data_IF_587869067382
#
_entry.id   IF_587869067382
#
_cell.length_a   1.000
_cell.length_b   1.000
_cell.length_c   1.000
_cell.angle_alpha   90.00
_cell.angle_beta   90.00
_cell.angle_gamma   90.00
#
_symmetry.space_group_name_H-M   'P 1'
#
loop_
_entity.id
_entity.type
_entity.pdbx_description
1 polymer ?
#
# COMPACT_ATOMS: atom_id res chain seq x y z
N UNK A 1 5.63 -28.38 -8.11
CA UNK A 1 4.96 -27.48 -6.79
C UNK A 1 5.03 -28.58 -5.65
N UNK A 2 5.32 -27.58 -4.35
CA UNK A 2 5.45 -28.20 -3.38
C UNK A 2 4.02 -28.58 -2.15
N UNK A 3 2.80 -27.55 -2.93
CA UNK A 3 1.10 -26.64 -2.85
C UNK A 3 0.86 -26.42 -3.81
N UNK A 4 -0.55 -26.37 -3.85
CA UNK A 4 -1.08 -25.75 -4.92
C UNK A 4 -1.55 -24.08 -4.97
N UNK A 5 -1.70 -23.98 -6.23
CA UNK A 5 -1.83 -22.19 -6.10
C UNK A 5 -3.73 -21.81 -5.91
N UNK A 6 -4.28 -21.41 -4.90
CA UNK A 6 -5.57 -21.10 -4.88
C UNK A 6 -5.70 -19.73 -5.62
N UNK A 7 -6.76 -19.70 -6.34
CA UNK A 7 -7.25 -17.96 -7.19
C UNK A 7 -8.58 -17.56 -6.87
N UNK A 8 -8.46 -16.32 -6.57
CA UNK A 8 -10.06 -15.94 -6.36
C UNK A 8 -10.59 -15.07 -7.67
N UNK A 9 -11.50 -15.33 -8.12
CA UNK A 9 -11.45 -14.42 -9.45
C UNK A 9 -12.96 -14.99 -10.08
N UNK A 10 -13.59 -13.78 -10.63
CA UNK A 10 -14.56 -14.34 -11.71
C UNK A 10 -14.00 -14.50 -12.55
N UNK A 11 -14.87 -14.57 -13.89
CA UNK A 11 -14.42 -15.57 -15.57
C UNK A 11 -13.65 -14.49 -16.00
N UNK A 12 -14.31 -13.43 -16.17
CA UNK A 12 -13.14 -12.35 -16.48
C UNK A 12 -11.77 -12.09 -16.19
N UNK A 13 -11.95 -11.80 -14.46
CA UNK A 13 -10.40 -11.55 -14.01
C UNK A 13 -9.27 -12.89 -14.47
N UNK A 14 -10.13 -13.39 -14.18
CA UNK A 14 -9.31 -14.76 -14.54
C UNK A 14 -8.55 -15.39 -15.75
N UNK A 15 -9.74 -15.17 -16.99
CA UNK A 15 -9.11 -14.70 -17.78
C UNK A 15 -8.19 -13.60 -18.06
N UNK A 16 -8.10 -12.61 -17.43
CA UNK A 16 -7.09 -11.66 -17.36
C UNK A 16 -6.08 -12.56 -16.94
N UNK A 17 -5.76 -12.91 -16.01
CA UNK A 17 -4.65 -13.20 -15.25
C UNK A 17 -4.21 -14.96 -15.95
N UNK A 18 -5.13 -15.21 -16.71
CA UNK A 18 -4.15 -16.23 -17.81
C UNK A 18 -3.62 -15.41 -19.36
N UNK A 19 -3.76 -14.32 -19.76
CA UNK A 19 -3.68 -13.35 -20.59
C UNK A 19 -2.07 -13.05 -20.45
N UNK A 20 -1.35 -13.26 -18.80
CA UNK A 20 -0.14 -13.03 -19.04
C UNK A 20 0.54 -13.96 -18.07
N UNK A 21 1.91 -13.80 -17.53
CA UNK A 21 2.24 -14.61 -16.59
C UNK A 21 1.86 -14.83 -15.36
N UNK A 22 0.95 -14.20 -14.71
CA UNK A 22 0.06 -14.05 -13.20
C UNK A 22 0.75 -15.50 -12.85
N UNK A 23 -0.56 -16.62 -13.41
CA UNK A 23 -0.49 -18.24 -13.09
C UNK A 23 0.47 -18.67 -12.72
N UNK A 24 1.66 -18.13 -14.00
CA UNK A 24 2.85 -18.99 -13.85
C UNK A 24 3.95 -18.71 -13.17
N UNK A 25 3.57 -17.20 -12.78
CA UNK A 25 4.40 -16.69 -11.40
C UNK A 25 3.72 -17.31 -9.98
N UNK A 26 2.49 -17.65 -9.72
CA UNK A 26 1.93 -18.67 -8.56
C UNK A 26 2.64 -19.66 -8.35
N UNK A 27 2.41 -20.53 -9.45
CA UNK A 27 3.53 -21.62 -10.01
C UNK A 27 4.48 -21.96 -9.30
N UNK A 28 5.95 -20.56 -10.05
CA UNK A 28 6.64 -20.79 -9.52
C UNK A 28 6.54 -20.83 -8.07
N UNK A 29 5.95 -19.73 -7.60
CA UNK A 29 5.81 -19.51 -5.94
C UNK A 29 6.04 -20.80 -5.07
N UNK A 30 4.67 -21.84 -5.94
CA UNK A 30 4.71 -23.26 -5.37
C UNK A 30 6.03 -23.98 -4.56
N UNK A 31 7.21 -23.66 -5.09
CA UNK A 31 8.41 -24.06 -5.28
C UNK A 31 9.21 -24.03 -4.32
N UNK A 32 9.03 -22.48 -3.61
CA UNK A 32 9.94 -22.30 -2.67
C UNK A 32 10.31 -22.69 -1.06
N UNK A 33 11.19 -22.52 -0.75
CA UNK A 33 11.43 -23.38 -0.06
C UNK A 33 10.82 -23.47 1.68
N UNK A 34 9.65 -24.09 2.15
CA UNK A 34 9.04 -23.82 3.50
C UNK A 34 7.58 -23.26 3.20
N UNK A 35 7.39 -23.31 2.15
CA UNK A 35 6.02 -22.46 1.38
C UNK A 35 5.09 -23.51 2.22
N UNK A 36 3.70 -23.36 2.46
CA UNK A 36 3.06 -23.58 3.33
C UNK A 36 1.11 -23.42 2.76
N UNK A 37 0.29 -24.66 2.88
CA UNK A 37 -1.09 -24.84 2.66
C UNK A 37 -1.14 -24.35 1.12
N UNK A 38 -0.92 -23.16 0.88
CA UNK A 38 -0.85 -22.85 -1.12
C UNK A 38 -0.37 -21.55 -1.18
N UNK A 39 -0.09 -20.85 -2.57
CA UNK A 39 -0.07 -19.66 -2.90
C UNK A 39 -1.42 -19.04 -3.10
N UNK A 40 -1.64 -18.02 -2.79
CA UNK A 40 -2.95 -17.43 -3.37
C UNK A 40 -2.53 -16.21 -4.06
N UNK A 41 -3.52 -16.26 -5.38
CA UNK A 41 -3.81 -14.71 -6.09
C UNK A 41 -4.97 -14.50 -6.04
N UNK A 42 -4.92 -12.80 -5.08
CA UNK A 42 -6.71 -12.01 -5.03
C UNK A 42 -6.88 -12.00 -6.42
N UNK A 43 -8.48 -11.47 -6.22
CA UNK A 43 -9.03 -10.68 -7.61
C UNK A 43 -8.00 -9.67 -8.54
N UNK A 44 -7.38 -9.02 -7.99
CA UNK A 44 -6.54 -8.04 -8.49
C UNK A 44 -5.27 -8.52 -9.26
N UNK A 45 -4.78 -9.47 -8.90
CA UNK A 45 -3.93 -10.47 -9.66
C UNK A 45 -3.28 -9.91 -10.63
N UNK A 46 -1.67 -10.19 -11.00
CA UNK A 46 -1.71 -9.49 -12.00
C UNK A 46 -0.16 -9.72 -12.46
N UNK A 47 0.52 -9.97 -13.43
CA UNK A 47 2.09 -10.12 -13.39
C UNK A 47 2.99 -9.26 -12.91
N UNK A 48 3.67 -10.07 -11.46
CA UNK A 48 4.96 -8.64 -10.89
C UNK A 48 6.31 -9.32 -11.88
N UNK A 49 7.34 -9.26 -10.49
CA UNK A 49 8.63 -9.48 -10.69
C UNK A 49 8.87 -11.09 -9.43
N UNK A 50 8.94 -12.11 -10.07
CA UNK A 50 9.17 -13.38 -10.18
C UNK A 50 7.81 -13.89 -8.75
N UNK A 51 7.02 -12.97 -8.33
CA UNK A 51 5.51 -13.51 -7.46
C UNK A 51 4.41 -12.50 -8.13
N UNK A 52 3.87 -12.94 -8.66
CA UNK A 52 2.33 -12.12 -8.93
C UNK A 52 1.84 -11.04 -8.10
N UNK A 53 2.04 -9.61 -8.37
CA UNK A 53 0.83 -8.60 -8.03
C UNK A 53 -0.43 -9.20 -7.43
N UNK A 54 -1.16 -8.83 -6.20
CA UNK A 54 -2.03 -9.58 -5.72
C UNK A 54 -2.02 -11.27 -5.15
N UNK A 55 -0.71 -11.40 -4.63
CA UNK A 55 0.32 -12.14 -4.18
C UNK A 55 0.23 -12.81 -2.74
N UNK A 56 -0.60 -13.70 -1.96
CA UNK A 56 0.13 -13.83 -0.91
C UNK A 56 0.09 -15.25 -0.94
N UNK A 57 1.67 -15.71 0.13
CA UNK A 57 2.51 -16.83 0.56
C UNK A 57 2.89 -16.54 1.82
N UNK A 58 2.48 -18.29 2.79
CA UNK A 58 3.13 -18.21 4.11
C UNK A 58 4.57 -19.06 4.16
N UNK A 59 5.42 -18.67 4.29
CA UNK A 59 6.51 -19.22 4.35
C UNK A 59 6.88 -20.09 6.17
N UNK A 60 7.02 -21.17 6.37
CA UNK A 60 7.77 -21.52 7.60
C UNK A 60 8.70 -20.47 8.10
N UNK A 61 8.47 -20.12 9.17
CA UNK A 61 9.16 -19.07 10.05
C UNK A 61 11.25 -19.51 10.21
N UNK A 62 11.13 -20.60 10.41
CA UNK A 62 12.16 -21.17 10.75
C UNK A 62 12.83 -22.06 9.38
N UNK A 63 12.19 -22.76 8.85
CA UNK A 63 12.98 -23.64 7.63
C UNK A 63 12.21 -23.04 6.42
N UNK A 64 11.90 -22.28 6.35
CA UNK A 64 11.31 -21.13 5.21
C UNK A 64 12.28 -19.80 4.53
N UNK A 65 12.05 -19.54 3.81
CA UNK A 65 12.29 -18.09 3.04
C UNK A 65 11.79 -16.98 2.90
N UNK A 66 12.71 -16.08 3.17
CA UNK A 66 12.65 -14.90 2.74
C UNK A 66 12.82 -14.20 1.49
N UNK A 67 11.91 -13.51 0.27
CA UNK A 67 12.20 -13.11 -0.85
C UNK A 67 11.96 -11.58 -1.11
N UNK A 68 12.91 -10.36 -1.42
CA UNK A 68 12.57 -9.33 -2.14
C UNK A 68 11.28 -8.83 -2.74
N UNK A 69 11.60 -10.19 -3.52
CA UNK A 69 10.88 -10.45 -5.04
C UNK A 69 9.40 -10.36 -4.32
N UNK A 70 8.72 -10.88 -3.75
CA UNK A 70 7.57 -11.40 -3.07
C UNK A 70 7.84 -10.57 -2.43
N UNK A 71 8.32 -9.63 -1.64
CA UNK A 71 7.61 -8.73 -0.71
C UNK A 71 7.25 -7.05 -2.20
N UNK A 72 8.35 -6.47 -3.25
CA UNK A 72 7.99 -5.97 -4.12
C UNK A 72 9.14 -4.86 -3.92
N UNK A 73 9.35 -4.23 -4.84
CA UNK A 73 10.39 -2.99 -4.75
C UNK A 73 10.28 -1.93 -3.92
N UNK A 74 8.71 -1.75 -4.01
CA UNK A 74 8.45 -0.67 -2.88
C UNK A 74 8.04 -1.18 -1.77
N UNK A 75 8.93 -1.50 -1.06
CA UNK A 75 8.50 -1.91 0.19
C UNK A 75 7.86 -0.84 1.19
N UNK A 76 6.59 -1.66 1.61
CA UNK A 76 5.55 -0.55 2.40
C UNK A 76 5.08 0.12 1.90
N UNK A 77 4.47 -0.15 0.30
CA UNK A 77 3.90 0.79 -0.42
C UNK A 77 2.53 0.65 0.05
N UNK A 78 1.82 1.37 0.59
CA UNK A 78 0.98 1.79 1.31
C UNK A 78 -0.42 2.35 1.37
N UNK A 79 -1.44 2.79 2.07
CA UNK A 79 -2.88 3.52 2.19
C UNK A 79 -3.14 4.23 3.18
N UNK A 80 -3.07 5.77 3.63
CA UNK A 80 -3.38 6.17 4.19
C UNK A 80 -4.95 6.73 4.37
N UNK A 81 -5.43 6.94 5.31
CA UNK A 81 -7.12 7.45 4.94
C UNK A 81 -7.48 8.56 5.84
N UNK A 82 -7.73 9.91 5.71
CA UNK A 82 -7.40 10.83 6.62
C UNK A 82 -9.18 11.20 6.43
N UNK A 83 -9.68 11.52 7.92
CA UNK A 83 -11.29 12.28 7.78
C UNK A 83 -11.16 13.28 7.67
N UNK A 84 -12.24 14.26 7.41
CA UNK A 84 -12.55 15.61 8.16
C UNK A 84 -13.97 15.62 8.39
N UNK A 85 -14.49 16.71 9.39
CA UNK A 85 -15.71 16.84 9.72
C UNK A 85 -16.69 17.79 8.50
N UNK A 86 -16.20 17.89 6.78
CA UNK A 86 -15.82 18.47 5.80
C UNK A 86 -17.34 17.93 5.17
N UNK A 87 -18.22 18.36 4.31
CA UNK A 87 -18.53 17.94 3.59
C UNK A 87 -18.46 17.84 1.92
N UNK A 88 -18.89 17.30 1.10
CA UNK A 88 -18.67 17.75 -0.23
C UNK A 88 -18.95 19.46 -0.85
N UNK A 89 -20.13 19.96 -0.23
CA UNK A 89 -20.97 21.01 -0.42
C UNK A 89 -19.86 22.35 0.00
N UNK A 90 -18.90 22.00 1.16
CA UNK A 90 -17.98 22.60 1.97
C UNK A 90 -16.59 23.12 0.99
N UNK A 91 -16.29 22.11 0.21
CA UNK A 91 -15.31 21.60 -0.52
C UNK A 91 -15.40 22.04 -2.29
N UNK A 92 -16.48 21.96 -2.66
CA UNK A 92 -16.78 21.51 -3.77
C UNK A 92 -16.08 23.29 -4.44
N UNK A 93 -16.92 24.62 -3.81
CA UNK A 93 -16.29 25.65 -3.98
C UNK A 93 -14.97 26.03 -3.91
N UNK A 94 -14.25 25.63 -3.67
CA UNK A 94 -12.53 25.82 -3.08
C UNK A 94 -11.67 24.46 -3.83
N UNK A 95 -12.40 24.02 -4.39
CA UNK A 95 -11.69 22.21 -4.72
C UNK A 95 -10.61 22.45 -5.40
N UNK A 96 -10.27 23.61 -6.50
CA UNK A 96 -9.47 24.02 -7.29
C UNK A 96 -8.39 24.91 -6.44
N UNK A 97 -8.50 25.56 -5.67
CA UNK A 97 -7.55 25.95 -5.32
C UNK A 97 -6.55 25.26 -4.02
N UNK A 98 -7.84 24.30 -3.49
CA UNK A 98 -7.34 22.96 -2.72
C UNK A 98 -6.13 22.42 -3.24
N UNK A 99 -6.50 21.64 -4.19
CA UNK A 99 -5.74 20.75 -5.31
C UNK A 99 -4.75 21.61 -6.11
N UNK A 100 -4.44 23.13 -5.88
CA UNK A 100 -3.48 23.69 -6.19
C UNK A 100 -2.36 23.82 -5.07
N UNK A 101 -3.10 24.04 -3.47
CA UNK A 101 -1.90 24.56 -2.91
C UNK A 101 -1.32 22.98 -2.42
N UNK A 102 -2.19 21.77 -2.60
CA UNK A 102 -1.90 20.36 -2.59
C UNK A 102 -0.60 20.33 -3.46
N UNK A 103 -1.10 20.29 -4.56
CA UNK A 103 0.06 20.27 -5.71
C UNK A 103 1.37 20.71 -5.08
N UNK A 104 1.17 21.99 -4.80
CA UNK A 104 2.32 23.18 -4.76
C UNK A 104 3.31 22.40 -3.25
N UNK A 105 2.88 22.19 -1.97
CA UNK A 105 3.10 21.45 -1.13
C UNK A 105 3.83 20.57 -0.77
N UNK A 106 3.08 19.53 -1.81
CA UNK A 106 3.48 18.17 -1.46
C UNK A 106 4.51 17.66 -3.00
N UNK A 107 5.71 17.75 -3.06
CA UNK A 107 6.55 17.25 -4.19
C UNK A 107 5.90 15.90 -4.59
N UNK A 108 5.71 15.77 -5.61
CA UNK A 108 5.09 14.16 -6.58
C UNK A 108 6.27 14.30 -7.79
N UNK A 109 6.37 13.46 -8.18
CA UNK A 109 7.00 12.63 -9.05
C UNK A 109 8.69 12.33 -8.86
N UNK A 110 9.31 12.26 -10.00
CA UNK A 110 11.05 11.67 -9.90
C UNK A 110 11.25 13.01 -9.98
N UNK A 111 10.86 14.30 -9.92
CA UNK A 111 11.76 15.47 -10.16
C UNK A 111 13.08 15.97 -9.12
N UNK A 112 14.02 16.92 -9.33
CA UNK A 112 15.01 17.15 -8.59
C UNK A 112 14.38 17.68 -7.13
N UNK A 113 13.17 18.18 -6.81
CA UNK A 113 12.62 18.57 -5.72
C UNK A 113 12.59 17.56 -4.62
N UNK A 114 13.23 18.23 -3.59
CA UNK A 114 13.54 17.45 -2.59
C UNK A 114 12.22 17.24 -1.47
N UNK A 115 11.82 16.02 -0.87
CA UNK A 115 10.33 15.74 -0.11
C UNK A 115 10.77 17.00 0.65
N UNK A 116 9.25 17.30 1.48
CA UNK A 116 8.91 18.55 2.50
C UNK A 116 10.19 18.11 3.72
N UNK A 117 10.87 17.17 4.17
CA UNK A 117 11.65 17.09 5.25
C UNK A 117 13.07 17.05 4.62
N UNK A 118 14.25 17.87 4.90
CA UNK A 118 15.29 17.80 4.29
C UNK A 118 15.55 17.53 5.70
N UNK A 119 16.54 15.75 5.14
CA UNK A 119 17.54 15.17 6.21
C UNK A 119 18.88 15.29 5.69
N UNK A 120 19.01 15.28 7.04
CA UNK A 120 20.38 14.76 7.28
C UNK A 120 21.15 13.44 7.47
N UNK A 121 22.47 13.35 7.04
CA UNK A 121 23.27 11.62 7.25
C UNK A 121 22.71 11.08 8.36
N UNK A 122 22.23 11.23 9.30
CA UNK A 122 21.98 11.24 11.02
C UNK A 122 20.75 10.70 11.22
N UNK A 123 20.09 12.17 10.83
CA UNK A 123 18.70 12.14 10.65
C UNK A 123 17.84 10.73 10.03
N UNK A 124 18.25 10.93 8.47
CA UNK A 124 17.84 9.81 8.10
C UNK A 124 17.77 8.25 9.19
N UNK A 125 18.86 7.99 9.24
CA UNK A 125 18.83 6.66 10.47
C UNK A 125 18.01 6.54 11.65
N UNK A 126 17.76 7.91 11.74
CA UNK A 126 16.85 7.79 13.29
C UNK A 126 15.42 8.07 12.46
N UNK A 127 15.01 8.28 11.06
CA UNK A 127 13.93 7.62 10.78
C UNK A 127 13.43 6.22 10.50
N UNK A 128 14.65 6.11 9.97
CA UNK A 128 14.52 4.47 9.81
C UNK A 128 14.63 3.67 11.28
N UNK A 129 15.32 4.08 12.42
CA UNK A 129 14.81 3.42 13.50
C UNK A 129 13.77 3.36 13.93
N UNK A 130 13.42 4.79 13.65
CA UNK A 130 12.11 5.37 15.22
C UNK A 130 10.92 5.47 14.02
N UNK A 131 10.43 5.36 12.73
CA UNK A 131 9.73 5.44 11.88
C UNK A 131 8.74 7.02 11.97
N UNK A 132 7.25 6.43 12.32
CA UNK A 132 6.09 7.70 12.86
C UNK A 132 6.54 8.81 13.72
N UNK A 133 7.33 8.01 14.78
CA UNK A 133 7.63 8.77 16.32
C UNK A 133 9.05 9.57 16.21
N UNK A 134 9.74 9.56 15.20
CA UNK A 134 10.27 10.58 15.00
C UNK A 134 9.71 11.81 14.51
N UNK A 135 9.03 11.70 13.94
CA UNK A 135 7.90 12.71 13.65
C UNK A 135 7.20 13.15 14.13
N UNK A 136 6.65 12.63 15.37
CA UNK A 136 5.96 12.94 16.43
C UNK A 136 6.94 14.27 17.49
N UNK A 137 8.02 13.79 17.65
CA UNK A 137 9.28 14.37 18.45
C UNK A 137 9.67 15.61 17.67
N UNK A 138 9.32 16.35 16.68
CA UNK A 138 9.36 17.07 15.51
C UNK A 138 8.23 17.96 15.16
N UNK A 139 6.79 17.64 15.88
CA UNK A 139 5.60 18.06 15.49
C UNK A 139 4.73 17.97 14.28
N UNK A 140 5.36 16.75 13.57
CA UNK A 140 4.44 16.67 12.15
C UNK A 140 3.62 15.48 12.36
N UNK A 141 3.08 14.96 13.67
CA UNK A 141 2.39 13.50 14.09
C UNK A 141 2.07 14.10 15.40
N UNK A 142 0.93 13.10 15.11
CA UNK A 142 0.43 12.96 16.72
C UNK A 142 0.54 11.60 17.11
N UNK A 143 0.64 11.43 18.91
CA UNK A 143 0.32 9.80 19.26
C UNK A 143 -0.58 9.21 18.51
N UNK A 144 -2.01 10.02 18.73
CA UNK A 144 -3.24 8.94 17.64
C UNK A 144 -3.17 9.08 16.82
N UNK A 145 -2.05 9.44 15.65
CA UNK A 145 -1.75 9.13 14.30
C UNK A 145 -0.43 8.50 14.35
N UNK A 146 0.08 7.81 15.14
CA UNK A 146 0.79 6.28 15.36
C UNK A 146 -0.13 5.38 15.60
N UNK A 147 -0.89 5.48 16.86
CA UNK A 147 -1.75 4.74 17.13
C UNK A 147 -2.82 3.37 15.63
N UNK A 148 -3.15 4.73 15.10
CA UNK A 148 -3.84 4.23 14.01
C UNK A 148 -3.07 4.03 12.64
N UNK A 149 -1.63 3.81 12.57
CA UNK A 149 -0.65 3.02 11.79
C UNK A 149 -0.97 1.61 12.08
N UNK A 150 -0.58 0.66 10.90
CA UNK A 150 -0.26 -0.67 10.96
C UNK A 150 1.16 -0.59 11.96
N UNK A 151 1.39 -1.68 12.61
CA UNK A 151 2.80 -1.31 13.53
C UNK A 151 2.96 -0.52 14.21
N UNK A 152 1.66 0.70 15.05
CA UNK A 152 2.27 1.68 15.33
C UNK A 152 3.42 2.66 14.55
N UNK A 153 3.41 2.40 13.32
CA UNK A 153 4.55 3.05 12.43
C UNK A 153 5.76 3.39 12.65
N UNK A 154 5.66 2.17 13.28
CA UNK A 154 7.34 2.05 13.55
C UNK A 154 7.42 0.24 13.35
N UNK A 155 8.07 -0.82 12.77
CA UNK A 155 8.86 -1.78 12.94
C UNK A 155 10.03 -1.54 14.42
N UNK A 156 10.07 -2.62 14.97
CA UNK A 156 11.15 -3.01 15.77
C UNK A 156 11.85 -3.58 15.21
N UNK A 157 13.96 -3.35 15.39
CA UNK A 157 14.55 -3.98 15.40
C UNK A 157 15.05 -3.96 13.93
N UNK A 158 14.66 -2.21 13.18
CA UNK A 158 15.43 -2.09 12.32
C UNK A 158 16.85 -1.27 12.03
N UNK A 159 17.85 -2.16 11.17
CA UNK A 159 19.19 -1.64 11.24
C UNK A 159 19.76 -0.71 10.17
N UNK A 160 20.09 0.47 10.40
CA UNK A 160 20.25 0.91 9.37
C UNK A 160 21.47 1.05 8.54
N UNK A 161 22.73 0.13 9.26
CA UNK A 161 23.93 -0.31 9.13
C UNK A 161 23.66 -1.72 7.99
N UNK A 162 22.32 -2.32 7.82
CA UNK A 162 22.05 -3.12 6.49
C UNK A 162 21.70 -2.23 5.50
N UNK A 163 21.78 -1.17 5.62
CA UNK A 163 20.99 -0.36 4.08
C UNK A 163 21.92 0.07 3.17
N UNK A 164 22.20 -0.18 2.48
CA UNK A 164 23.20 0.46 1.71
C UNK A 164 23.46 2.19 1.93
N UNK A 165 24.73 2.71 1.14
CA UNK A 165 24.82 3.98 1.19
C UNK A 165 24.15 4.64 -0.27
N UNK A 166 24.10 4.01 -1.32
CA UNK A 166 22.67 4.39 -2.41
C UNK A 166 21.61 4.18 -1.79
N UNK A 167 21.21 3.62 -1.24
CA UNK A 167 19.47 3.04 -0.92
C UNK A 167 19.57 4.69 -0.11
N UNK A 168 20.18 5.04 0.95
CA UNK A 168 20.39 6.20 1.72
C UNK A 168 20.48 7.64 0.96
N UNK A 169 21.52 7.60 -0.13
CA UNK A 169 21.47 8.83 -0.89
C UNK A 169 20.03 8.93 -2.00
N UNK A 170 19.27 7.96 -2.11
CA UNK A 170 17.96 8.15 -3.08
C UNK A 170 16.79 8.16 -1.96
N UNK A 171 17.40 8.02 -0.47
CA UNK A 171 16.04 8.35 0.28
C UNK A 171 15.99 9.89 1.20
N UNK A 172 16.94 9.99 1.59
CA UNK A 172 17.33 11.50 2.01
C UNK A 172 16.84 12.90 1.37
N UNK A 173 16.49 12.80 -0.03
CA UNK A 173 15.69 13.70 -0.51
C UNK A 173 14.30 13.74 -0.69
N UNK A 174 14.02 12.70 -0.16
CA UNK A 174 12.59 12.21 -0.84
C UNK A 174 11.69 11.99 0.45
N UNK A 175 11.79 12.55 1.40
CA UNK A 175 10.99 12.00 2.37
C UNK A 175 10.08 13.19 2.78
N UNK A 176 8.70 13.19 2.58
CA UNK A 176 7.63 13.99 2.57
C UNK A 176 7.44 14.14 0.65
N UNK A 177 7.06 13.04 0.32
CA UNK A 177 6.70 12.90 -1.49
C UNK A 177 6.08 11.67 -1.42
N UNK A 178 5.75 12.21 -2.68
CA UNK A 178 4.12 11.23 -3.35
C UNK A 178 5.14 10.11 -4.21
N UNK A 179 6.03 11.15 -4.99
CA UNK A 179 6.52 10.40 -6.10
C UNK A 179 5.31 10.24 -7.55
N UNK A 180 5.44 8.56 -8.20
CA UNK A 180 5.40 8.35 -9.67
C UNK A 180 4.78 7.42 -9.36
N UNK A 181 4.13 6.89 -10.83
CA UNK A 181 3.31 5.45 -11.09
C UNK A 181 1.87 5.74 -10.08
N UNK A 182 1.52 4.62 -9.86
CA UNK A 182 0.38 4.71 -9.55
C UNK A 182 0.21 4.93 -7.37
N UNK A 183 1.06 6.30 -7.52
CA UNK A 183 1.11 6.90 -6.33
C UNK A 183 0.58 8.60 -6.50
N UNK A 184 -0.28 8.97 -5.53
CA UNK A 184 -1.43 9.58 -5.65
C UNK A 184 -1.95 10.33 -4.24
N UNK A 185 -2.56 11.39 -4.29
CA UNK A 185 -3.44 11.76 -3.56
C UNK A 185 -4.52 12.17 -3.91
N UNK A 186 -5.69 11.94 -3.24
CA UNK A 186 -7.19 11.68 -3.61
C UNK A 186 -7.91 12.72 -2.40
N UNK A 187 -8.41 14.06 -2.61
CA UNK A 187 -9.43 14.49 -2.25
C UNK A 187 -11.03 13.63 -2.67
N UNK A 188 -11.29 12.90 -1.48
CA UNK A 188 -12.32 12.06 -1.70
C UNK A 188 -14.05 12.63 -1.28
N UNK A 189 -15.00 12.32 -1.56
CA UNK A 189 -16.16 12.12 -0.82
C UNK A 189 -16.61 10.49 -0.40
N UNK A 190 -17.06 10.25 0.39
CA UNK A 190 -18.42 9.21 0.78
C UNK A 190 -19.21 9.21 -0.23
N UNK A 191 -19.05 8.26 -0.73
CA UNK A 191 -20.59 8.35 -2.02
C UNK A 191 -21.59 7.30 -1.15
N UNK A 192 -21.27 6.26 -0.63
CA UNK A 192 -22.16 5.11 0.09
C UNK A 192 -21.81 4.86 1.51
N UNK A 193 -22.66 4.43 2.21
CA UNK A 193 -22.19 3.61 3.20
C UNK A 193 -22.85 2.24 3.11
N UNK A 194 -22.15 1.04 3.65
CA UNK A 194 -22.70 0.00 3.53
C UNK A 194 -22.67 -0.64 4.79
N UNK A 195 -21.96 -0.18 6.06
CA UNK A 195 -22.00 -0.65 7.35
C UNK A 195 -21.41 0.87 8.34
N UNK A 196 -22.62 1.21 8.89
CA UNK A 196 -22.95 2.38 9.45
C UNK A 196 -22.26 2.10 10.91
N UNK A 197 -21.91 0.57 11.39
CA UNK A 197 -21.14 0.83 12.66
C UNK A 197 -19.89 0.89 12.56
N UNK A 198 -19.29 0.48 11.39
CA UNK A 198 -17.82 0.17 11.06
C UNK A 198 -17.50 1.78 10.79
N UNK A 199 -18.19 2.31 9.83
CA UNK A 199 -18.08 3.86 9.40
C UNK A 199 -18.31 4.60 11.04
N UNK A 200 -19.03 4.79 11.36
CA UNK A 200 -19.13 5.30 12.18
C UNK A 200 -17.83 5.13 13.59
N UNK A 201 -17.48 4.39 13.56
CA UNK A 201 -16.17 4.05 14.38
C UNK A 201 -15.12 4.37 13.92
N UNK A 202 -15.19 4.22 12.63
CA UNK A 202 -13.82 5.20 11.92
C UNK A 202 -14.00 6.55 11.62
N UNK A 203 -15.17 7.26 11.99
CA UNK A 203 -15.48 8.77 12.30
C UNK A 203 -16.10 9.04 11.26
N UNK A 204 -16.55 8.40 10.41
CA UNK A 204 -17.10 8.49 8.96
C UNK A 204 -18.71 8.17 9.11
N UNK A 205 -19.55 9.81 9.23
CA UNK A 205 -20.70 9.28 9.55
C UNK A 205 -22.03 9.43 8.53
N UNK A 206 -21.42 10.25 7.34
CA UNK A 206 -22.44 10.58 6.31
C UNK A 206 -21.83 10.24 5.01
N UNK A 207 -23.01 10.36 4.31
CA UNK A 207 -22.81 10.40 2.69
C UNK A 207 -22.46 11.59 2.33
N UNK A 208 -21.28 12.17 1.74
CA UNK A 208 -21.11 12.93 1.48
C UNK A 208 -19.52 13.46 2.45
N UNK A 209 -19.69 12.93 3.28
CA UNK A 209 -18.46 13.80 4.13
C UNK A 209 -17.05 13.30 2.81
N UNK A 210 -16.17 14.78 3.54
CA UNK A 210 -14.64 14.51 2.77
C UNK A 210 -13.45 13.92 3.47
N UNK A 211 -13.39 12.99 3.00
CA UNK A 211 -11.83 12.22 3.42
C UNK A 211 -10.73 11.93 1.90
N UNK A 212 -10.04 12.45 2.87
CA UNK A 212 -8.52 12.04 1.61
C UNK A 212 -7.72 10.67 2.14
N UNK A 213 -7.34 10.47 0.62
CA UNK A 213 -6.43 8.96 0.48
C UNK A 213 -4.97 9.30 -0.25
N UNK A 214 -4.25 8.90 0.77
CA UNK A 214 -2.66 8.84 0.61
C UNK A 214 -2.27 7.82 -0.21
N UNK A 215 -1.62 7.36 -1.49
CA UNK A 215 -0.85 6.34 -1.68
C UNK A 215 0.36 6.34 -1.74
N UNK A 216 1.55 6.28 -1.12
CA UNK A 216 2.71 6.10 -1.90
C UNK A 216 3.63 5.49 -0.68
N UNK A 217 4.72 5.18 -0.61
CA UNK A 217 5.77 3.98 -0.40
C UNK A 217 7.07 5.09 0.09
N UNK A 218 7.91 3.42 0.37
CA UNK A 218 9.26 3.70 0.95
C UNK A 218 10.26 4.46 -0.46
N UNK A 219 9.97 5.20 -1.63
CA UNK A 219 10.22 5.96 -2.62
C UNK A 219 11.61 4.87 -3.29
N UNK A 220 12.40 5.54 -3.49
CA UNK A 220 13.98 5.28 -4.06
C UNK A 220 14.77 4.42 -3.02
N UNK A 221 14.10 4.59 -1.70
CA UNK A 221 14.87 3.78 -0.92
C UNK A 221 15.05 2.62 -0.31
N UNK A 222 13.49 1.74 -0.20
CA UNK A 222 12.82 0.63 -0.02
C UNK A 222 13.14 -0.09 -1.68
N UNK A 223 12.88 0.79 -3.11
CA UNK A 223 13.41 -0.25 -4.05
C UNK A 223 14.91 -0.06 -4.08
N UNK A 224 15.85 0.45 -3.51
CA UNK A 224 17.27 0.20 -3.86
C UNK A 224 17.56 -0.88 -2.98
N UNK A 225 16.82 -1.17 -1.28
CA UNK A 225 17.04 -2.28 -0.34
C UNK A 225 16.99 -3.19 -1.25
N UNK A 226 15.35 -3.00 -2.16
CA UNK A 226 14.89 -4.66 -2.87
C UNK A 226 16.06 -4.89 -3.75
N UNK A 227 16.45 -3.63 -4.27
CA UNK A 227 17.83 -4.11 -5.51
C UNK A 227 19.43 -5.04 -5.30
N UNK A 228 19.55 -4.69 -3.79
CA UNK A 228 20.71 -4.50 -3.21
C UNK A 228 20.53 -6.22 -2.85
N UNK A 229 19.28 -6.52 -2.19
CA UNK A 229 18.48 -8.20 -0.97
C UNK A 229 18.26 -8.77 -2.73
N UNK A 230 18.12 -8.54 -3.52
CA UNK A 230 17.94 -9.43 -4.88
C UNK A 230 19.19 -10.43 -5.66
N UNK A 231 20.44 -9.53 -5.09
CA UNK A 231 21.55 -9.50 -5.63
C UNK A 231 22.15 -10.51 -4.73
N UNK A 232 22.22 -10.16 -3.27
CA UNK A 232 22.79 -10.70 -2.30
C UNK A 232 21.87 -12.42 -2.58
N UNK A 233 20.75 -11.97 -2.04
CA UNK A 233 20.10 -13.55 -2.86
C UNK A 233 20.26 -14.60 -3.89
N UNK A 234 20.77 -13.98 -5.17
CA UNK A 234 21.31 -14.32 -6.23
C UNK A 234 22.79 -15.29 -5.51
N UNK A 235 23.60 -14.41 -5.38
CA UNK A 235 24.90 -14.94 -4.84
C UNK A 235 24.94 -15.82 -3.98
N UNK A 236 23.81 -15.83 -2.92
CA UNK A 236 23.65 -17.34 -1.84
C UNK A 236 22.84 -18.46 -2.34
N UNK A 237 22.94 -18.78 -3.70
CA UNK A 237 21.72 -19.93 -4.05
C UNK A 237 22.97 -20.95 -3.87
N UNK A 238 23.89 -21.10 -4.42
CA UNK A 238 25.49 -22.08 -4.43
C UNK A 238 25.10 -22.28 -2.71
N UNK A 239 25.31 -21.25 -1.97
CA UNK A 239 25.92 -21.31 -0.59
C UNK A 239 24.46 -22.19 0.34
N UNK A 240 23.21 -21.74 0.12
CA UNK A 240 22.07 -22.94 0.73
C UNK A 240 21.55 -23.94 -0.56
N UNK A 241 21.91 -24.49 -1.89
CA UNK A 241 21.48 -25.20 -2.47
C UNK A 241 20.00 -24.46 -3.07
N UNK A 242 19.96 -23.69 -3.26
CA UNK A 242 18.38 -22.97 -3.68
C UNK A 242 18.73 -23.03 -5.14
N UNK A 243 17.21 -23.99 -5.95
CA UNK A 243 17.39 -24.16 -7.07
C UNK A 243 15.58 -23.84 -7.45
N UNK A 244 15.73 -22.61 -8.55
CA UNK A 244 14.39 -21.96 -8.73
C UNK A 244 14.06 -22.17 -9.83
N UNK A 245 12.66 -21.84 -10.04
CA UNK A 245 12.19 -22.27 -11.74
C UNK A 245 12.29 -20.98 -12.30
N UNK A 246 12.82 -19.91 -11.75
CA UNK A 246 12.75 -18.40 -12.15
C UNK A 246 13.41 -17.72 -11.45
N UNK A 247 14.49 -16.66 -11.87
CA UNK A 247 15.55 -15.90 -11.41
C UNK A 247 14.57 -15.03 -10.48
N UNK A 248 14.18 -14.51 -10.97
CA UNK A 248 13.04 -13.24 -10.54
C UNK A 248 12.44 -13.88 -8.56
N UNK A 249 12.37 -15.64 -8.79
CA UNK A 249 11.95 -15.86 -7.33
C UNK A 249 13.76 -15.54 -6.46
N UNK A 250 14.20 -15.13 -6.28
CA UNK A 250 15.40 -14.84 -5.74
C UNK A 250 14.87 -14.63 -4.03
N UNK A 251 15.53 -15.42 -3.08
CA UNK A 251 15.28 -15.77 -1.90
C UNK A 251 16.24 -16.34 -1.32
N UNK A 252 16.29 -16.37 0.26
CA UNK A 252 17.25 -16.93 1.32
C UNK A 252 16.39 -17.17 2.36
N UNK A 253 17.44 -18.38 3.26
CA UNK A 253 16.21 -19.16 4.26
C UNK A 253 16.32 -17.97 5.14
N UNK A 254 15.08 -18.08 6.03
CA UNK A 254 14.58 -16.95 6.48
C UNK A 254 15.93 -16.33 7.42
N UNK A 255 16.05 -17.61 8.29
CA UNK A 255 16.62 -17.63 9.69
C UNK A 255 18.78 -17.42 9.17
N UNK A 256 18.46 -17.52 7.52
CA UNK A 256 19.69 -16.86 7.64
C UNK A 256 20.75 -15.78 7.95
N UNK A 257 22.25 -15.62 7.95
CA UNK A 257 22.61 -14.52 8.21
C UNK A 257 21.83 -13.32 7.23
N UNK A 258 22.10 -13.25 5.99
CA UNK A 258 21.24 -12.48 4.62
C UNK A 258 20.18 -11.97 5.30
N UNK A 259 19.03 -14.02 5.45
CA UNK A 259 17.77 -13.22 5.79
C UNK A 259 17.62 -12.26 7.00
N UNK A 260 18.30 -12.21 7.77
CA UNK A 260 18.15 -11.70 8.89
C UNK A 260 18.46 -10.67 8.64
N UNK A 261 19.75 -10.23 7.48
CA UNK A 261 19.91 -8.50 7.15
C UNK A 261 19.07 -8.07 6.58
N UNK A 262 18.50 -8.69 6.01
CA UNK A 262 17.21 -8.37 4.65
C UNK A 262 16.24 -8.02 5.61
N UNK A 263 15.72 -8.43 6.54
CA UNK A 263 14.74 -8.38 7.21
C UNK A 263 14.98 -7.31 8.19
N UNK A 264 16.23 -6.91 8.13
CA UNK A 264 16.66 -5.67 9.45
C UNK A 264 16.15 -3.96 8.43
N UNK A 265 16.67 -4.21 7.11
CA UNK A 265 17.30 -3.82 6.24
C UNK A 265 15.50 -3.01 5.63
N UNK A 266 14.86 -4.01 5.64
CA UNK A 266 13.07 -3.97 5.34
C UNK A 266 12.64 -3.65 6.08
N UNK A 267 12.59 -3.80 7.98
CA UNK A 267 12.11 -3.02 8.24
C UNK A 267 12.96 -1.09 8.42
N UNK A 268 13.95 -0.81 8.40
CA UNK A 268 14.42 -0.19 7.78
C UNK A 268 12.91 1.09 6.89
N UNK A 269 12.98 0.67 5.51
CA UNK A 269 12.32 0.80 4.59
C UNK A 269 10.66 0.67 4.92
N UNK A 270 10.72 0.00 6.22
CA UNK A 270 8.73 -0.06 6.47
C UNK A 270 8.40 1.53 7.27
N UNK A 271 9.60 1.91 8.10
CA UNK A 271 9.63 3.21 8.68
C UNK A 271 9.78 4.20 8.00
N UNK A 272 10.67 3.89 7.07
CA UNK A 272 10.97 5.23 6.19
C UNK A 272 9.10 5.39 5.59
N UNK A 273 8.58 4.37 5.00
CA UNK A 273 7.37 4.67 4.20
C UNK A 273 6.08 5.24 5.12
N UNK A 274 6.05 4.87 6.27
CA UNK A 274 5.28 5.42 7.16
C UNK A 274 5.20 6.51 7.54
N UNK A 275 6.38 6.98 7.43
CA UNK A 275 7.36 8.48 7.91
C UNK A 275 6.88 8.85 7.00
N UNK A 276 6.87 8.71 5.65
CA UNK A 276 6.90 9.46 4.22
C UNK A 276 5.43 10.11 4.20
N UNK A 277 4.38 8.67 4.60
CA UNK A 277 2.76 9.00 4.41
C UNK A 277 2.57 9.98 5.89
N UNK A 278 3.23 10.28 6.72
CA UNK A 278 2.99 10.97 8.05
C UNK A 278 3.40 12.54 7.29
N UNK A 279 4.52 12.48 7.36
CA UNK A 279 4.70 13.93 6.72
C UNK A 279 3.94 14.30 5.35
N UNK A 280 3.56 13.93 5.00
CA UNK A 280 2.89 14.22 3.35
C UNK A 280 0.97 14.38 4.39
N UNK A 281 0.91 13.92 5.30
CA UNK A 281 -0.17 13.62 6.46
C UNK A 281 -0.56 15.09 7.15
N UNK A 282 0.98 15.74 7.76
CA UNK A 282 0.82 16.98 8.08
C UNK A 282 1.04 18.17 6.92
N UNK A 283 1.40 18.07 5.88
CA UNK A 283 1.41 19.09 4.59
C UNK A 283 0.25 18.76 4.26
N UNK A 284 -0.46 18.19 4.35
CA UNK A 284 -1.88 17.66 3.75
C UNK A 284 -2.91 18.62 4.52
N UNK A 285 -3.09 18.28 5.96
CA UNK A 285 -3.51 19.39 6.92
C UNK A 285 -3.15 20.71 7.34
N UNK A 286 -1.73 21.14 6.56
CA UNK A 286 -1.77 22.64 6.59
C UNK A 286 -1.96 23.09 5.16
N UNK A 287 -2.24 22.63 3.92
CA UNK A 287 -3.12 22.63 3.02
C UNK A 287 -4.78 22.68 3.32
N UNK A 288 -5.42 22.12 3.57
CA UNK A 288 -6.63 22.68 4.64
C UNK A 288 -6.24 23.43 4.98
N UNK A 289 -5.31 23.69 6.13
CA UNK A 289 -5.62 24.99 7.25
C UNK A 289 -5.45 26.30 6.55
N UNK A 290 -5.09 25.88 5.13
CA UNK A 290 -4.54 27.71 4.48
C UNK A 290 -5.96 27.94 3.64
N UNK A 291 -6.38 26.84 3.25
CA UNK A 291 -7.36 26.98 1.98
C UNK A 291 -8.55 27.39 3.15
N UNK A 292 -8.80 26.71 4.22
CA UNK A 292 -10.49 26.69 4.99
C UNK A 292 -10.33 28.17 5.94
N UNK A 293 -8.92 28.22 6.00
CA UNK A 293 -8.88 29.20 7.22
C UNK A 293 -9.22 28.79 8.41
N UNK A 294 -8.81 27.77 9.02
CA UNK A 294 -9.51 26.88 10.36
C UNK A 294 -8.21 26.04 10.53
N UNK A 295 -8.28 25.59 11.46
CA UNK A 295 -7.23 25.13 12.32
C UNK A 295 -7.54 23.09 11.81
N UNK A 296 -6.21 22.59 11.99
CA UNK A 296 -6.83 21.34 12.04
C UNK A 296 -7.34 20.55 12.82
N UNK A 297 -7.29 21.32 14.15
CA UNK A 297 -8.39 20.52 15.10
C UNK A 297 -9.98 20.84 14.75
N UNK A 298 -9.99 22.55 13.90
CA UNK A 298 -11.62 22.60 13.42
C UNK A 298 -12.09 21.75 12.76
N UNK A 299 -11.42 21.38 11.75
CA UNK A 299 -11.63 20.69 10.80
C UNK A 299 -11.83 18.94 10.86
N UNK A 300 -11.24 19.03 11.97
CA UNK A 300 -10.97 17.24 13.17
C UNK A 300 -10.25 16.33 11.97
N UNK A 301 -9.47 17.09 11.18
CA UNK A 301 -8.37 16.10 10.64
C UNK A 301 -7.95 15.06 10.91
N UNK A 302 -8.46 13.59 11.11
CA UNK A 302 -7.79 12.84 11.83
C UNK A 302 -7.79 11.75 10.86
N UNK A 303 -7.00 10.72 11.39
CA UNK A 303 -6.29 9.41 10.50
C UNK A 303 -7.09 8.19 11.05
N UNK A 304 -7.71 7.69 9.74
CA UNK A 304 -8.75 6.68 9.96
C UNK A 304 -7.56 5.58 10.06
N UNK A 305 -6.82 5.09 9.28
CA UNK A 305 -5.54 3.67 9.51
C UNK A 305 -4.95 3.95 8.51
N UNK A 306 -3.77 3.37 8.46
CA UNK A 306 -2.49 3.32 7.65
C UNK A 306 -1.99 2.00 7.47
N UNK A 307 -1.96 1.56 6.03
CA UNK A 307 -1.56 -0.28 5.97
C UNK A 307 -0.95 -0.08 4.66
N UNK A 308 0.30 -1.17 5.04
CA UNK A 308 1.06 -1.70 4.33
C UNK A 308 0.52 -2.56 3.16
N UNK A 309 0.77 -2.63 1.55
CA UNK A 309 0.31 -3.68 1.04
C UNK A 309 1.92 -4.52 0.01
N UNK A 310 2.79 -3.88 0.41
CA UNK A 310 4.24 -4.45 0.04
C UNK A 310 4.57 -4.98 0.80
N UNK A 311 4.44 -6.03 1.77
CA UNK A 311 5.43 -6.75 3.09
C UNK A 311 5.67 -8.05 3.32
N UNK A 312 6.31 -8.12 3.95
CA UNK A 312 6.98 -9.73 4.85
C UNK A 312 6.62 -9.46 6.16
N UNK A 313 5.75 -10.10 7.19
CA UNK A 313 6.01 -10.27 7.92
C UNK A 313 5.41 -11.29 8.88
N UNK A 314 6.21 -11.71 10.35
CA UNK A 314 5.77 -13.16 10.72
C UNK A 314 4.69 -12.84 11.66
N UNK A 315 4.30 -13.68 11.34
CA UNK A 315 2.23 -14.13 12.09
C UNK A 315 2.49 -15.29 12.22
N UNK A 316 1.39 -15.15 13.10
CA UNK A 316 1.22 -16.30 13.93
C UNK A 316 -0.33 -16.93 12.92
N UNK A 317 -0.49 -18.21 12.43
CA UNK A 317 -1.28 -19.03 11.34
C UNK A 317 -1.61 -20.59 12.16
N UNK A 318 -3.04 -20.78 11.71
CA UNK A 318 -3.07 -22.25 11.86
C UNK A 318 -2.88 -22.78 10.56
N UNK A 319 -2.05 -23.46 10.61
CA UNK A 319 -1.37 -24.63 9.67
C UNK A 319 -1.68 -25.89 9.94
N UNK A 320 -2.74 -26.48 8.95
CA UNK A 320 -3.06 -28.20 9.66
C UNK A 320 -3.17 -28.25 10.87
N UNK A 321 -4.20 -27.25 11.29
CA UNK A 321 -4.76 -27.55 12.70
C UNK A 321 -3.83 -27.27 13.98
N UNK A 322 -2.60 -26.43 13.65
CA UNK A 322 -1.66 -26.13 14.70
C UNK A 322 -1.02 -24.80 14.32
N UNK A 323 -0.92 -23.96 15.50
CA UNK A 323 -1.02 -22.70 15.31
C UNK A 323 1.00 -22.78 15.27
N UNK A 324 1.25 -21.98 13.95
CA UNK A 324 2.52 -21.97 13.65
C UNK A 324 2.84 -20.14 13.47
N UNK A 325 4.16 -19.77 13.76
CA UNK A 325 4.85 -18.62 13.34
C UNK A 325 5.38 -18.81 11.69
N UNK A 326 5.19 -17.70 10.63
CA UNK A 326 5.14 -17.83 10.09
C UNK A 326 5.48 -16.82 8.96
N UNK A 327 6.50 -16.33 7.80
CA UNK A 327 6.48 -15.47 7.24
C UNK A 327 5.66 -15.28 6.39
N UNK A 328 4.56 -14.07 6.54
CA UNK A 328 3.44 -13.92 5.51
C UNK A 328 4.18 -12.78 4.20
N UNK A 329 4.51 -13.39 3.03
CA UNK A 329 4.83 -12.41 2.09
C UNK A 329 3.29 -11.84 0.90
N UNK A 330 3.36 -10.52 1.22
CA UNK A 330 2.02 -9.63 0.76
C UNK A 330 2.66 -8.71 -0.17
N UNK A 331 2.53 -8.60 -1.62
CA UNK A 331 2.84 -8.07 -2.75
C UNK A 331 1.59 -7.90 -3.51
N UNK A 332 1.06 -6.50 -3.33
CA UNK A 332 0.04 -5.83 -3.82
C UNK A 332 -1.43 -6.94 -3.17
N UNK A 333 -1.51 -6.89 -1.78
CA UNK A 333 -2.04 -7.04 -1.10
C UNK A 333 -1.88 -7.15 0.21
N UNK A 334 -3.28 -6.84 1.00
CA UNK A 334 -2.76 -6.05 2.29
C UNK A 334 -3.58 -6.68 3.36
N UNK A 335 -3.06 -6.58 4.58
CA UNK A 335 -3.64 -7.16 5.87
C UNK A 335 -5.27 -7.18 6.15
N UNK A 336 -5.59 -8.10 6.96
CA UNK A 336 -7.30 -7.96 6.71
C UNK A 336 -7.57 -9.07 7.67
N UNK A 337 -7.43 -8.47 9.12
CA UNK A 337 -7.44 -9.30 10.34
C UNK A 337 -9.11 -9.44 10.45
N UNK A 338 -9.71 -10.20 11.13
CA UNK A 338 -10.58 -10.07 12.24
C UNK A 338 -11.18 -9.31 13.21
N UNK A 339 -12.14 -8.76 13.74
CA UNK A 339 -12.74 -8.74 15.04
C UNK A 339 -11.78 -9.52 15.95
N UNK A 340 -11.23 -9.24 17.01
CA UNK A 340 -10.61 -9.70 18.39
C UNK A 340 -9.59 -9.74 18.27
N UNK A 341 -9.27 -9.75 17.29
CA UNK A 341 -6.93 -9.24 16.86
C UNK A 341 -7.12 -8.37 17.67
N UNK A 342 -5.84 -8.89 18.63
CA UNK A 342 -5.03 -7.75 19.54
C UNK A 342 -3.85 -7.10 18.41
N UNK A 343 -3.56 -7.51 17.43
CA UNK A 343 -2.35 -6.84 16.66
C UNK A 343 -3.15 -5.92 15.65
N UNK A 344 -4.70 -5.41 16.33
CA UNK A 344 -5.35 -3.95 15.82
C UNK A 344 -5.28 -3.24 16.46
N UNK A 345 -5.67 -1.85 16.19
CA UNK A 345 -5.76 -1.13 17.38
C UNK A 345 -7.21 -1.02 18.15
N UNK A 346 -7.13 -1.10 19.32
CA UNK A 346 -8.35 -1.09 19.93
C UNK A 346 -9.70 -0.47 19.54
N UNK A 347 -9.54 0.57 18.81
CA UNK A 347 -11.10 1.01 18.43
C UNK A 347 -11.34 0.49 17.40
N UNK A 348 -10.62 -0.31 16.30
CA UNK A 348 -11.34 -1.32 15.79
C UNK A 348 -11.23 -2.67 15.82
N UNK A 349 -11.13 -2.90 17.45
CA UNK A 349 -11.03 -4.93 17.77
C UNK A 349 -12.10 -4.94 17.42
N UNK A 350 -13.30 -4.32 17.67
CA UNK A 350 -14.82 -4.58 17.85
C UNK A 350 -15.46 -5.27 16.37
N UNK A 351 -14.51 -4.20 15.10
CA UNK A 351 -15.03 -4.27 13.97
C UNK A 351 -14.15 -5.13 13.01
N UNK A 352 -12.78 -5.61 13.50
CA UNK A 352 -11.89 -5.67 12.47
C UNK A 352 -10.94 -5.00 11.79
N UNK A 353 -10.18 -5.10 11.19
CA UNK A 353 -8.44 -3.97 10.73
C UNK A 353 -9.69 -2.96 9.52
N UNK A 354 -9.03 -2.17 9.56
CA UNK A 354 -9.81 -0.80 8.35
C UNK A 354 -8.48 -1.21 7.28
N UNK A 355 -9.14 -1.30 6.07
CA UNK A 355 -8.17 -1.71 4.69
C UNK A 355 -8.88 -1.21 3.49
N UNK A 356 -8.32 -1.12 2.18
CA UNK A 356 -8.57 0.63 1.62
C UNK A 356 -8.48 -0.38 0.24
N UNK A 357 -9.29 -0.25 -0.70
CA UNK A 357 -8.80 -0.84 -1.69
C UNK A 357 -8.74 0.94 -2.69
N UNK A 358 -7.51 1.72 -2.91
CA UNK A 358 -7.29 2.48 -3.91
C UNK A 358 -8.06 1.85 -5.24
N UNK A 359 -9.12 2.85 -6.09
CA UNK A 359 -9.31 3.08 -7.00
C UNK A 359 -8.23 3.24 -8.53
N UNK A 360 -8.71 4.33 -8.90
CA UNK A 360 -7.58 5.36 -9.85
C UNK A 360 -8.40 6.83 -10.32
N UNK A 361 -7.99 7.68 -10.51
CA UNK A 361 -7.87 9.26 -10.54
C UNK A 361 -9.66 9.21 -10.94
N UNK A 362 -10.02 8.67 -11.81
CA UNK A 362 -11.28 8.99 -11.86
C UNK A 362 -12.46 7.55 -11.24
N UNK A 363 -11.95 7.08 -10.71
CA UNK A 363 -12.70 5.66 -10.44
C UNK A 363 -12.90 5.74 -8.53
N UNK A 364 -13.61 4.88 -7.89
CA UNK A 364 -14.26 4.22 -6.77
C UNK A 364 -12.55 4.12 -5.87
N UNK A 365 -12.52 4.60 -4.81
CA UNK A 365 -11.70 3.74 -3.93
C UNK A 365 -13.27 2.90 -2.69
N UNK A 366 -12.50 2.43 -1.98
CA UNK A 366 -13.36 1.11 -1.03
C UNK A 366 -12.38 1.28 0.31
N UNK A 367 -13.31 1.32 1.16
CA UNK A 367 -13.15 0.96 2.59
C UNK A 367 -14.11 -0.34 3.02
N UNK A 368 -13.13 -0.97 3.52
CA UNK A 368 -13.66 -2.44 4.03
C UNK A 368 -12.64 -2.55 5.54
N UNK A 369 -13.26 -3.45 5.96
CA UNK A 369 -13.00 -4.23 7.86
C UNK A 369 -12.90 -6.02 7.16
N UNK A 370 -11.61 -6.52 7.89
CA UNK A 370 -10.95 -7.60 7.94
C UNK A 370 -12.44 -8.34 8.01
N UNK A 371 -12.45 -9.50 7.86
CA UNK A 371 -13.57 -10.53 7.90
C UNK A 371 -12.72 -12.20 8.33
N UNK A 372 -13.25 -13.09 9.10
CA UNK A 372 -12.90 -14.35 9.41
C UNK A 372 -12.35 -14.95 8.49
N UNK A 373 -12.96 -15.16 7.59
CA UNK A 373 -12.77 -16.31 6.45
C UNK A 373 -11.00 -15.35 5.71
N UNK A 374 -10.85 -14.56 5.89
CA UNK A 374 -9.47 -13.76 5.38
C UNK A 374 -8.46 -14.70 6.04
N UNK A 375 -8.71 -15.49 7.50
CA UNK A 375 -7.45 -15.93 8.45
C UNK A 375 -7.26 -17.70 7.69
N UNK A 376 -8.35 -18.45 7.16
CA UNK A 376 -8.57 -19.25 6.62
C UNK A 376 -8.48 -19.25 5.21
N UNK A 377 -8.50 -18.29 4.29
CA UNK A 377 -8.59 -18.74 2.65
C UNK A 377 -7.07 -18.16 2.26
N UNK A 378 -6.89 -16.94 3.16
CA UNK A 378 -5.71 -15.77 2.59
C UNK A 378 -5.10 -15.67 3.63
N UNK A 379 -4.92 -15.94 4.61
CA UNK A 379 -3.54 -15.56 5.64
C UNK A 379 -3.68 -14.38 6.48
N UNK A 380 -5.09 -14.25 6.57
CA UNK A 380 -5.15 -12.73 7.18
C UNK A 380 -5.34 -11.67 6.28
N UNK A 381 -4.93 -11.93 4.69
CA UNK A 381 -5.53 -10.98 3.64
C UNK A 381 -6.20 -10.59 2.86
N UNK A 382 -6.05 -9.35 2.13
CA UNK A 382 -7.32 -9.16 1.22
C UNK A 382 -6.61 -8.14 0.13
N UNK A 383 -7.85 -8.08 -1.11
CA UNK A 383 -6.87 -6.92 -2.33
C UNK A 383 -6.16 -5.66 -1.54
N UNK A 384 -5.28 -5.35 -2.48
CA UNK A 384 -4.62 -4.01 -2.17
C UNK A 384 -5.39 -2.73 -3.35
N UNK A 385 -5.95 -2.95 -4.24
CA UNK A 385 -6.15 -2.04 -5.35
C UNK A 385 -6.70 -2.65 -6.67
N UNK A 386 -6.72 -1.77 -7.46
CA UNK A 386 -7.93 -2.41 -9.09
C UNK A 386 -6.74 -2.94 -9.74
N UNK A 387 -5.43 -3.19 -9.54
CA UNK A 387 -4.57 -4.26 -10.46
C UNK A 387 -4.74 -3.34 -11.40
N UNK A 388 -3.17 -3.35 -12.54
CA UNK A 388 -3.09 -2.75 -13.96
C UNK A 388 -3.76 -4.32 -14.92
N UNK A 389 -4.55 -3.63 -16.08
CA UNK A 389 -4.76 -4.32 -17.09
C UNK A 389 -4.23 -4.10 -18.56
N UNK A 390 -3.24 -3.10 -17.90
CA UNK A 390 -2.42 -2.64 -19.74
C UNK A 390 -0.86 -2.16 -18.96
N UNK A 391 -0.18 -2.46 -19.90
CA UNK A 391 1.35 -1.94 -19.39
C UNK A 391 0.97 -0.35 -19.56
N UNK A 392 2.08 0.27 -19.19
CA UNK A 392 2.32 2.20 -19.45
C UNK A 392 2.57 2.59 -20.79
N UNK A 393 3.35 1.31 -21.65
CA UNK A 393 3.33 1.64 -23.26
C UNK A 393 2.15 1.66 -24.01
N UNK A 394 1.43 0.67 -23.75
CA UNK A 394 0.05 0.16 -24.03
C UNK A 394 -0.97 1.22 -23.78
N UNK A 395 -0.54 2.09 -22.62
CA UNK A 395 -1.87 3.05 -22.14
C UNK A 395 -1.73 4.36 -23.08
N UNK A 396 -0.26 4.61 -23.78
CA UNK A 396 0.29 5.90 -24.48
C UNK A 396 -0.18 5.53 -25.26
N UNK A 397 -0.24 4.21 -26.15
CA UNK A 397 -0.80 4.23 -27.17
C UNK A 397 -2.59 4.36 -27.55
N UNK A 398 -3.21 3.57 -26.59
CA UNK A 398 -4.82 3.91 -26.69
C UNK A 398 -5.27 5.14 -26.14
N UNK A 399 -4.88 5.97 -25.52
CA UNK A 399 -5.40 6.82 -24.82
C UNK A 399 -4.48 8.19 -25.00
N UNK A 400 -5.79 9.45 -25.17
CA UNK A 400 -4.65 10.54 -25.12
C UNK A 400 -4.89 11.75 -23.62
N UNK A 401 -4.19 12.31 -23.94
CA UNK A 401 -4.52 13.16 -22.46
C UNK A 401 -5.34 14.13 -22.67
N UNK A 402 -5.78 14.57 -23.72
CA UNK A 402 -7.12 15.37 -23.46
C UNK A 402 -8.50 15.08 -23.44
N UNK A 403 -8.43 13.85 -24.43
CA UNK A 403 -9.40 12.94 -23.81
C UNK A 403 -9.76 12.23 -22.21
N UNK A 404 -8.92 12.19 -21.26
CA UNK A 404 -8.81 11.55 -20.35
C UNK A 404 -8.85 12.52 -19.13
N UNK A 405 -8.57 14.24 -19.05
CA UNK A 405 -9.08 15.31 -18.90
C UNK A 405 -10.40 16.04 -18.92
N UNK A 406 -10.67 15.60 -20.18
CA UNK A 406 -12.40 15.89 -20.61
C UNK A 406 -13.30 14.80 -19.80
N UNK A 407 -12.80 13.59 -20.16
CA UNK A 407 -13.39 12.51 -19.33
C UNK A 407 -13.67 12.71 -17.19
N UNK A 408 -12.65 13.55 -17.24
CA UNK A 408 -11.91 13.96 -15.06
C UNK A 408 -13.18 14.67 -15.44
N UNK A 409 -13.44 15.84 -16.12
CA UNK A 409 -13.85 17.12 -16.12
C UNK A 409 -15.62 17.08 -15.85
N UNK A 410 -15.69 15.95 -16.90
CA UNK A 410 -16.96 15.50 -16.80
C UNK A 410 -17.78 14.89 -15.72
N UNK A 411 -16.86 14.33 -14.82
CA UNK A 411 -17.08 13.60 -13.38
C UNK A 411 -17.19 15.41 -12.43
N UNK A 412 -16.64 16.00 -12.58
CA UNK A 412 -16.16 17.30 -11.70
C UNK A 412 -15.05 17.09 -11.15
N UNK A 413 -14.07 16.07 -11.67
CA UNK A 413 -12.48 15.81 -11.05
C UNK A 413 -11.49 16.67 -11.71
N UNK A 414 -11.31 17.05 -10.64
CA UNK A 414 -9.61 18.34 -10.88
C UNK A 414 -8.74 17.72 -10.66
N UNK A 415 -7.49 17.79 -11.51
CA UNK A 415 -6.30 17.01 -11.55
C UNK A 415 -5.15 17.98 -11.49
N UNK A 416 -4.26 17.51 -10.96
CA UNK A 416 -2.78 18.00 -10.99
C UNK A 416 -1.87 17.32 -11.34
N UNK A 417 -1.08 17.10 -12.54
CA UNK A 417 0.08 15.94 -12.62
C UNK A 417 1.51 17.03 -13.09
N UNK A 418 1.99 15.86 -12.78
CA UNK A 418 3.97 16.57 -13.13
C UNK A 418 3.79 16.65 -14.62
N UNK A 419 3.14 15.42 -15.56
CA UNK A 419 3.52 15.41 -16.56
C UNK A 419 2.06 14.86 -17.31
N UNK A 420 1.83 15.39 -18.72
CA UNK A 420 1.00 14.94 -19.72
C UNK A 420 0.75 13.37 -19.62
N UNK A 421 2.08 12.66 -19.68
CA UNK A 421 2.51 11.57 -19.50
C UNK A 421 1.97 10.14 -18.21
N UNK A 422 1.64 11.30 -17.33
CA UNK A 422 0.96 10.88 -15.81
C UNK A 422 0.17 10.30 -15.78
N UNK A 423 -0.68 11.37 -16.11
CA UNK A 423 -2.23 10.94 -16.45
C UNK A 423 -2.55 10.01 -17.39
N UNK A 424 -1.94 10.13 -18.79
CA UNK A 424 -2.37 8.46 -19.69
C UNK A 424 -1.84 7.17 -18.74
N UNK A 425 -1.05 7.06 -18.35
CA UNK A 425 -0.65 5.81 -17.84
C UNK A 425 -1.35 5.83 -16.78
N UNK A 426 -2.01 6.50 -16.05
CA UNK A 426 -2.87 5.86 -14.89
C UNK A 426 -4.27 5.94 -15.38
N UNK A 427 -5.10 6.40 -16.72
CA UNK A 427 -6.24 6.80 -16.44
C UNK A 427 -7.21 5.22 -16.32
N UNK A 428 -8.48 5.91 -15.63
CA UNK A 428 -9.64 4.24 -15.15
C UNK A 428 -9.44 3.22 -16.25
N UNK A 429 -9.17 3.31 -17.20
CA UNK A 429 -9.71 2.39 -18.17
C UNK A 429 -8.25 1.35 -18.17
N UNK A 430 -7.26 1.65 -17.64
CA UNK A 430 -5.86 0.84 -17.51
C UNK A 430 -6.05 -0.10 -16.06
N UNK A 431 -7.39 -0.19 -15.32
CA UNK A 431 -7.08 -0.44 -14.50
C UNK A 431 -8.14 -1.28 -14.10
N UNK A 432 -8.16 -2.51 -13.40
CA UNK A 432 -9.29 -3.68 -13.34
C UNK A 432 -10.53 -2.83 -12.94
N UNK A 433 -11.92 -3.42 -12.89
CA UNK A 433 -13.30 -2.81 -12.40
C UNK A 433 -12.77 -3.13 -10.50
N UNK A 434 -12.51 -1.86 -9.95
CA UNK A 434 -12.61 -1.71 -8.27
C UNK A 434 -14.04 -2.23 -7.47
N UNK A 435 -15.06 -1.82 -7.78
CA UNK A 435 -16.70 -2.37 -7.89
C UNK A 435 -16.62 -3.66 -7.55
N UNK A 436 -15.82 -4.31 -8.35
CA UNK A 436 -15.98 -6.41 -9.27
C UNK A 436 -15.25 -7.04 -7.79
N UNK A 437 -13.86 -6.07 -7.62
CA UNK A 437 -12.81 -6.69 -7.34
C UNK A 437 -13.08 -6.64 -5.66
N UNK A 438 -13.93 -5.29 -5.01
CA UNK A 438 -14.25 -5.19 -3.61
C UNK A 438 -15.63 -5.88 -3.77
N UNK A 439 -16.10 -6.22 -4.39
CA UNK A 439 -17.42 -7.28 -4.30
C UNK A 439 -17.09 -8.45 -4.27
N UNK A 440 -16.32 -9.23 -5.15
CA UNK A 440 -15.41 -10.26 -4.69
C UNK A 440 -15.13 -10.75 -3.43
N UNK A 441 -14.18 -9.70 -3.00
CA UNK A 441 -13.47 -10.08 -1.66
C UNK A 441 -14.85 -9.48 -0.30
N UNK A 442 -15.56 -9.20 -0.35
CA UNK A 442 -16.91 -9.21 0.15
C UNK A 442 -17.64 -10.50 0.38
N UNK A 443 -17.92 -11.14 -1.18
CA UNK A 443 -18.56 -12.46 -0.94
C UNK A 443 -17.91 -13.43 -0.42
N UNK A 444 -16.90 -13.39 -0.47
CA UNK A 444 -15.77 -14.82 0.04
C UNK A 444 -15.39 -14.24 1.62
N UNK A 445 -16.47 -13.51 2.17
CA UNK A 445 -15.62 -12.69 3.82
C UNK A 445 -14.47 -12.99 4.06
N UNK A 446 -13.21 -12.33 3.32
CA UNK A 446 -12.17 -11.82 3.32
C UNK A 446 -11.93 -11.22 3.92
N UNK A 447 -13.06 -9.67 3.68
CA UNK A 447 -13.28 -8.24 4.19
C UNK A 447 -14.43 -7.74 3.94
N UNK A 448 -15.56 -7.07 4.28
CA UNK A 448 -16.69 -6.47 3.96
C UNK A 448 -16.58 -5.17 3.51
N UNK A 449 -17.62 -4.83 2.73
CA UNK A 449 -17.71 -3.37 2.21
C UNK A 449 -18.31 -2.41 3.53
N UNK A 450 -17.67 -1.35 3.79
CA UNK A 450 -17.79 -0.45 4.93
C UNK A 450 -18.37 1.13 4.47
N UNK A 451 -17.58 1.70 3.30
CA UNK A 451 -18.21 2.75 2.30
C UNK A 451 -17.55 2.60 0.81
N UNK A 452 -17.82 3.20 0.11
CA UNK A 452 -17.88 3.59 -1.49
C UNK A 452 -17.10 4.96 -1.50
N UNK A 453 -16.21 4.91 -1.79
CA UNK A 453 -15.31 6.37 -1.94
C UNK A 453 -15.33 7.28 -3.41
N UNK A 454 -15.49 8.32 -3.96
CA UNK A 454 -15.52 8.73 -4.95
C UNK A 454 -14.49 9.88 -5.30
N UNK A 455 -13.77 10.51 -6.09
CA UNK A 455 -12.70 11.66 -6.14
C UNK A 455 -13.13 12.53 -6.77
N UNK A 456 -13.22 13.85 -5.70
CA UNK A 456 -12.92 14.76 -6.43
C UNK A 456 -11.83 15.73 -6.91
N UNK A 457 -10.97 15.52 -6.03
CA UNK A 457 -9.21 15.86 -6.55
C UNK A 457 -8.36 15.08 -6.42
N UNK A 458 -7.35 15.17 -7.44
CA UNK A 458 -6.40 14.38 -7.97
C UNK A 458 -5.08 15.29 -8.19
N UNK A 459 -4.20 15.04 -6.61
CA UNK A 459 -2.64 15.12 -7.28
C UNK A 459 -1.83 14.06 -7.52
N UNK A 460 -1.20 14.07 -8.58
CA UNK A 460 0.14 12.98 -8.88
C UNK A 460 1.26 12.91 -9.52
N UNK A 461 2.19 12.21 -9.62
CA UNK A 461 3.28 12.44 -10.36
C UNK A 461 3.62 11.22 -11.40
#
# INVERSE_FOLDING_TARGET
MKVPVRIFANEELLGKMMSDRTIQQAINATTLPGVQKNVVVLPDGHQGYGFPVGGVAIMDAVKGVISPGSVGYDINCGVRLIRTNLTESDVRPKLQELITDLFESIPVGMSKREGCIHLSRSEIDEVLVHGVEWLINRGYATKEDAEMCEEGGCMIGADPSKVSEEAHRRGMPQLGSLGSGNHFLEVQKVDKIFDKEAANTMGILNEGDVTILIHCGSRGLGHQICTDYLKVCEQSYQKYGIELPDRQLACVPNASEEGESYKMAMKCAFNYAWSNRQAITHWTRKSFERVFNQSESDLDMKLVYDIAHNSAKIEDHVVDGKEKSVVVHRKGATRAFPAGSTEIPQKYRQIGQPTFIPGSMGSSSWILIGKPNSLELTFGSTVHGAGRLMSRTAAHKNYNYKQVIEQLQQKGIVIKSMTRYDVVEETPQVYKDVDVIATISHDLGIATKVAKLVPLGVIKG
#
